data_IF_585019829408
#
_entry.id   IF_585019829408
#
_cell.length_a   1.000
_cell.length_b   1.000
_cell.length_c   1.000
_cell.angle_alpha   90.00
_cell.angle_beta   90.00
_cell.angle_gamma   90.00
#
_symmetry.space_group_name_H-M   'P 1'
#
loop_
_entity.id
_entity.type
_entity.pdbx_description
1 polymer ?
#
# COMPACT_ATOMS: atom_id res chain seq x y z
N UNK A 1 -18.55 4.25 14.48
CA UNK A 1 -18.71 4.15 16.23
C UNK A 1 -17.82 5.00 16.89
N UNK A 2 -16.43 5.13 16.89
CA UNK A 2 -15.64 6.54 17.48
C UNK A 2 -16.39 8.25 17.24
N UNK A 3 -17.05 8.06 16.27
CA UNK A 3 -17.54 9.36 16.35
C UNK A 3 -18.67 9.93 16.81
N UNK A 4 -19.52 8.79 17.26
CA UNK A 4 -20.56 8.64 18.40
C UNK A 4 -20.28 8.65 19.49
N UNK A 5 -19.22 7.43 19.95
CA UNK A 5 -18.73 7.83 21.21
C UNK A 5 -18.74 8.99 21.59
N UNK A 6 -16.98 9.91 20.77
CA UNK A 6 -16.96 11.16 20.89
C UNK A 6 -17.70 12.35 21.45
N UNK A 7 -19.10 12.12 20.11
CA UNK A 7 -19.90 13.28 20.47
C UNK A 7 -20.82 13.05 21.58
N UNK A 8 -20.78 11.89 21.91
CA UNK A 8 -21.29 11.49 23.17
C UNK A 8 -20.67 11.77 24.84
N UNK A 9 -19.34 11.46 24.38
CA UNK A 9 -18.18 12.27 25.44
C UNK A 9 -18.36 13.60 25.67
N UNK A 10 -18.01 14.42 24.19
CA UNK A 10 -18.46 15.83 24.67
C UNK A 10 -19.91 16.27 25.20
N UNK A 11 -20.66 15.33 25.27
CA UNK A 11 -22.51 15.93 25.72
C UNK A 11 -22.13 15.27 26.82
N UNK A 12 -21.97 14.35 27.53
CA UNK A 12 -22.02 14.04 29.09
C UNK A 12 -20.90 14.01 29.88
N UNK A 13 -19.77 13.86 29.36
CA UNK A 13 -18.68 13.86 30.12
C UNK A 13 -18.16 12.35 31.04
N UNK A 14 -18.76 11.51 30.79
CA UNK A 14 -18.38 9.98 31.44
C UNK A 14 -17.47 9.54 30.94
N UNK A 15 -16.53 9.17 31.26
CA UNK A 15 -15.51 8.59 31.57
C UNK A 15 -15.44 7.48 30.84
N UNK A 16 -16.55 6.00 31.26
CA UNK A 16 -16.74 5.05 30.22
C UNK A 16 -16.72 5.47 28.72
N UNK A 17 -17.38 6.24 28.54
CA UNK A 17 -17.90 6.65 26.94
C UNK A 17 -16.22 6.94 26.69
N UNK A 18 -15.42 7.94 27.28
CA UNK A 18 -14.15 7.64 26.68
C UNK A 18 -13.31 7.02 26.89
N UNK A 19 -13.38 6.08 27.44
CA UNK A 19 -12.76 4.92 27.54
C UNK A 19 -13.40 3.96 26.45
N UNK A 20 -14.63 3.71 26.02
CA UNK A 20 -14.64 3.25 24.95
C UNK A 20 -14.39 3.65 23.65
N UNK A 21 -14.41 5.42 23.37
CA UNK A 21 -13.83 5.86 22.49
C UNK A 21 -12.23 5.79 22.21
N UNK A 22 -11.62 5.37 23.24
CA UNK A 22 -10.01 5.10 23.45
C UNK A 22 -9.40 4.08 22.69
N UNK A 23 -10.64 2.46 23.17
CA UNK A 23 -10.07 1.27 22.59
C UNK A 23 -11.07 1.36 20.99
N UNK A 24 -11.76 1.69 20.66
CA UNK A 24 -12.34 1.59 19.26
C UNK A 24 -11.34 2.62 18.39
N UNK A 25 -10.56 3.97 18.92
CA UNK A 25 -10.10 4.36 18.15
C UNK A 25 -8.52 3.46 17.95
N UNK A 26 -7.86 2.42 18.80
CA UNK A 26 -7.11 2.18 19.11
C UNK A 26 -7.43 0.97 17.67
N UNK A 27 -8.21 0.29 17.71
CA UNK A 27 -8.53 -0.79 17.10
C UNK A 27 -8.46 -0.72 15.77
N UNK A 28 -8.90 1.07 15.20
CA UNK A 28 -9.07 1.72 14.14
C UNK A 28 -7.85 2.15 13.55
N UNK A 29 -6.77 2.04 14.51
CA UNK A 29 -5.69 2.77 14.18
C UNK A 29 -4.68 1.16 14.15
N UNK A 30 -4.71 -0.01 14.93
CA UNK A 30 -4.40 -1.29 14.52
C UNK A 30 -4.78 -1.89 13.27
N UNK A 31 -6.17 -2.32 12.95
CA UNK A 31 -6.31 -2.53 11.99
C UNK A 31 -5.84 -1.66 10.41
N UNK A 32 -5.81 -0.23 10.78
CA UNK A 32 -5.10 0.17 9.18
C UNK A 32 -4.96 1.58 9.86
N UNK A 33 -3.17 2.20 8.97
CA UNK A 33 -2.08 3.20 9.08
C UNK A 33 -3.18 4.22 9.51
N UNK A 34 -4.24 4.67 8.31
CA UNK A 34 -4.77 5.55 7.73
C UNK A 34 -5.85 5.85 8.90
N UNK A 35 -6.41 4.99 9.99
CA UNK A 35 -7.26 5.33 10.96
C UNK A 35 -7.63 6.52 11.41
N UNK A 36 -6.65 7.18 11.81
CA UNK A 36 -6.41 8.19 12.87
C UNK A 36 -6.92 9.48 11.21
N UNK A 37 -6.44 9.51 10.02
CA UNK A 37 -6.92 10.33 9.05
C UNK A 37 -8.30 10.16 8.46
N UNK A 38 -9.27 9.14 9.05
CA UNK A 38 -10.58 9.17 9.04
C UNK A 38 -11.63 9.72 10.12
N UNK A 39 -10.93 10.29 10.81
CA UNK A 39 -11.47 10.75 12.54
C UNK A 39 -11.35 12.17 12.25
N UNK A 40 -10.19 12.62 11.66
CA UNK A 40 -9.70 13.86 12.12
C UNK A 40 -10.90 15.29 12.53
N UNK A 41 -11.55 14.76 10.68
CA UNK A 41 -12.34 16.07 10.38
C UNK A 41 -13.63 16.05 11.22
N UNK A 42 -13.99 15.04 11.45
CA UNK A 42 -15.48 14.86 12.13
C UNK A 42 -15.48 15.45 13.46
N UNK A 43 -13.88 14.69 13.97
CA UNK A 43 -13.86 15.41 15.63
C UNK A 43 -13.79 16.53 15.24
N UNK A 44 -12.88 17.78 14.91
CA UNK A 44 -11.93 18.47 14.97
C UNK A 44 -14.27 19.26 14.81
N UNK A 45 -14.61 19.26 13.85
CA UNK A 45 -16.14 19.98 13.65
C UNK A 45 -16.97 19.67 15.16
N UNK A 46 -16.44 18.39 15.52
CA UNK A 46 -17.42 18.50 17.17
C UNK A 46 -17.14 19.00 18.00
N UNK A 47 -15.82 19.20 18.18
CA UNK A 47 -14.90 20.03 18.93
C UNK A 47 -15.38 21.26 18.44
N UNK A 48 -15.67 21.67 18.11
CA UNK A 48 -16.04 23.19 17.07
C UNK A 48 -17.92 23.35 18.06
N UNK A 49 -18.19 22.66 17.46
CA UNK A 49 -20.14 22.83 17.38
C UNK A 49 -20.16 22.40 19.21
N UNK A 50 -19.31 21.69 19.90
CA UNK A 50 -19.14 21.23 21.37
C UNK A 50 -18.57 22.46 22.08
N UNK A 51 -17.80 23.18 21.66
CA UNK A 51 -16.78 24.16 22.30
C UNK A 51 -17.15 25.16 23.69
N UNK A 52 -18.52 25.28 23.98
CA UNK A 52 -19.24 25.99 25.11
C UNK A 52 -19.36 24.47 25.85
N UNK A 53 -19.29 22.98 25.88
CA UNK A 53 -19.56 22.39 26.65
C UNK A 53 -18.04 21.70 26.88
N UNK A 54 -16.87 22.17 26.35
CA UNK A 54 -15.44 22.25 26.71
C UNK A 54 -14.92 22.84 28.02
N UNK A 55 -15.55 22.32 29.21
CA UNK A 55 -14.67 22.72 30.45
C UNK A 55 -13.14 22.03 30.55
N UNK A 56 -12.31 22.77 31.13
CA UNK A 56 -10.92 22.38 31.67
C UNK A 56 -10.69 20.51 31.65
N UNK A 57 -11.25 20.43 32.19
CA UNK A 57 -11.40 18.69 32.55
C UNK A 57 -11.97 17.64 31.82
N UNK A 58 -12.82 18.19 30.57
CA UNK A 58 -12.81 17.29 29.94
C UNK A 58 -11.68 17.72 28.58
N UNK A 59 -11.30 19.04 28.53
CA UNK A 59 -10.30 19.37 27.67
C UNK A 59 -8.82 18.26 27.83
N UNK A 60 -8.82 18.79 29.75
CA UNK A 60 -7.54 17.68 30.38
C UNK A 60 -7.56 15.98 29.80
N UNK A 61 -9.18 15.87 29.60
CA UNK A 61 -9.49 13.66 29.79
C UNK A 61 -8.87 13.95 28.26
N UNK A 62 -9.87 14.53 27.27
CA UNK A 62 -9.23 14.54 26.01
C UNK A 62 -7.48 14.37 25.32
N UNK A 63 -7.05 15.38 25.81
CA UNK A 63 -5.77 15.30 25.95
C UNK A 63 -4.43 14.09 26.48
N UNK A 64 -5.44 13.28 27.65
CA UNK A 64 -4.77 12.36 27.87
C UNK A 64 -5.73 11.37 26.90
N UNK A 65 -6.36 11.31 26.57
CA UNK A 65 -7.14 10.04 25.48
C UNK A 65 -5.87 10.24 24.13
N UNK A 66 -5.80 11.32 24.25
CA UNK A 66 -4.78 11.84 22.35
C UNK A 66 -3.32 11.12 22.75
N UNK A 67 -3.11 11.48 23.97
CA UNK A 67 -1.46 11.04 24.02
C UNK A 67 -1.35 9.28 24.39
N UNK A 68 -2.65 8.62 25.33
CA UNK A 68 -2.32 7.20 25.38
C UNK A 68 -2.72 6.93 23.94
N UNK A 69 -3.56 7.76 23.00
CA UNK A 69 -3.54 6.41 21.28
C UNK A 69 -2.36 6.69 21.21
N UNK A 70 -1.38 7.99 21.13
CA UNK A 70 -0.07 8.42 20.56
C UNK A 70 1.00 7.03 20.86
N UNK A 71 1.27 6.88 22.49
CA UNK A 71 1.56 6.53 22.90
C UNK A 71 1.84 4.74 22.65
N UNK A 72 0.43 4.26 22.72
CA UNK A 72 -0.12 2.12 21.94
C UNK A 72 0.38 2.54 20.42
N UNK A 73 0.45 3.40 20.23
CA UNK A 73 0.62 3.37 18.46
C UNK A 73 2.09 3.67 17.62
N UNK A 74 2.94 4.13 19.16
CA UNK A 74 4.92 4.79 18.96
C UNK A 74 5.31 3.79 18.57
N UNK A 75 4.98 2.00 18.83
CA UNK A 75 5.35 0.60 18.21
C UNK A 75 5.93 0.75 16.72
N UNK A 76 4.14 1.35 16.08
CA UNK A 76 5.19 0.90 14.40
C UNK A 76 4.97 2.23 14.05
N UNK A 77 4.59 3.18 14.30
CA UNK A 77 4.48 4.51 14.37
C UNK A 77 6.22 5.38 14.02
N UNK A 78 7.35 4.98 15.15
CA UNK A 78 8.55 5.03 15.52
C UNK A 78 9.36 4.76 13.62
N UNK A 79 9.10 2.86 13.83
CA UNK A 79 9.46 2.37 12.43
C UNK A 79 9.15 3.04 11.15
N UNK A 80 8.17 3.19 11.04
CA UNK A 80 7.14 3.95 9.98
C UNK A 80 7.79 5.33 9.60
N UNK A 81 7.96 5.99 10.29
CA UNK A 81 8.65 7.23 10.72
C UNK A 81 9.90 7.43 10.22
N UNK A 82 10.51 6.37 10.55
CA UNK A 82 12.28 5.80 10.64
C UNK A 82 12.54 5.69 9.27
N UNK A 83 11.55 5.34 8.19
CA UNK A 83 11.76 5.20 6.91
C UNK A 83 10.89 5.89 6.03
N UNK A 84 10.72 6.86 6.78
CA UNK A 84 9.93 8.31 5.57
C UNK A 84 10.45 8.45 4.82
N UNK A 85 12.05 8.25 4.87
CA UNK A 85 12.95 8.75 3.58
C UNK A 85 13.01 7.97 2.88
N UNK A 86 12.69 6.58 2.63
CA UNK A 86 12.59 5.34 2.16
C UNK A 86 10.88 5.53 1.01
N UNK A 87 9.96 6.36 1.97
CA UNK A 87 8.92 6.47 1.17
C UNK A 87 9.27 7.29 -0.52
N UNK A 88 8.95 6.35 -2.02
CA UNK A 88 8.78 6.84 -2.86
C UNK A 88 7.94 7.86 -3.20
N UNK A 89 7.98 8.87 -3.59
CA UNK A 89 6.95 9.63 -4.10
C UNK A 89 6.95 9.82 -5.88
N UNK A 90 5.30 9.42 -6.58
CA UNK A 90 5.64 9.56 -7.90
C UNK A 90 5.92 8.11 -8.56
N UNK A 91 5.75 7.03 -7.84
CA UNK A 91 5.88 5.90 -8.64
C UNK A 91 4.95 5.24 -9.00
N UNK A 92 5.23 3.78 -9.33
CA UNK A 92 3.97 3.01 -9.79
C UNK A 92 3.36 3.11 -9.31
N UNK A 93 3.23 3.17 -7.62
CA UNK A 93 2.13 3.13 -6.39
C UNK A 93 1.69 4.01 -6.43
N UNK A 94 2.20 5.45 -6.25
CA UNK A 94 1.36 6.52 -6.75
C UNK A 94 0.48 6.18 -7.58
N UNK A 95 0.45 5.79 -8.61
CA UNK A 95 -0.56 6.07 -9.96
C UNK A 95 -1.90 4.54 -9.24
N UNK A 96 -1.67 3.89 -8.20
CA UNK A 96 -2.72 3.21 -7.95
C UNK A 96 -3.25 4.07 -7.28
N UNK A 97 -4.83 3.41 -7.30
CA UNK A 97 -6.02 3.58 -6.38
C UNK A 97 -6.04 5.61 -6.08
N UNK A 98 -5.69 5.87 -7.71
CA UNK A 98 -5.99 7.31 -7.21
C UNK A 98 -7.49 7.63 -8.26
N UNK A 99 -8.13 8.67 -7.90
CA UNK A 99 -9.61 9.31 -8.23
C UNK A 99 -9.62 9.40 -9.38
N UNK A 100 -8.02 10.09 -10.14
CA UNK A 100 -7.80 11.15 -11.24
C UNK A 100 -8.87 12.43 -11.46
N UNK A 101 -8.75 12.83 -10.16
CA UNK A 101 -9.28 14.50 -10.22
C UNK A 101 -10.84 14.22 -9.56
N UNK A 102 -11.28 15.63 -9.43
CA UNK A 102 -12.85 16.10 -9.63
C UNK A 102 -13.80 15.77 -10.90
N UNK A 103 -12.93 15.80 -11.85
CA UNK A 103 -13.61 15.49 -13.11
C UNK A 103 -14.28 13.68 -13.06
N UNK A 104 -13.86 13.10 -12.25
CA UNK A 104 -14.07 11.48 -12.03
C UNK A 104 -15.36 11.42 -10.64
N UNK A 105 -15.12 12.12 -10.36
CA UNK A 105 -16.51 12.16 -9.13
C UNK A 105 -17.81 11.76 -9.62
N UNK A 106 -18.18 12.61 -11.06
CA UNK A 106 -19.61 11.29 -11.36
C UNK A 106 -19.14 9.69 -11.44
N UNK A 107 -18.06 9.94 -12.78
CA UNK A 107 -17.90 8.35 -12.96
C UNK A 107 -17.66 7.58 -12.06
N UNK A 108 -16.95 8.26 -10.91
CA UNK A 108 -16.84 6.78 -9.47
C UNK A 108 -17.85 6.63 -8.43
N UNK A 109 -18.89 7.75 -8.35
CA UNK A 109 -20.28 8.01 -8.15
C UNK A 109 -21.35 6.71 -8.48
N UNK A 110 -21.33 6.87 -10.09
CA UNK A 110 -22.76 6.65 -10.91
C UNK A 110 -22.25 5.58 -11.47
N UNK A 111 -20.99 5.22 -11.97
CA UNK A 111 -20.84 4.30 -13.26
C UNK A 111 -19.79 3.46 -12.63
N UNK A 112 -19.75 3.22 -11.57
CA UNK A 112 -18.82 2.12 -10.82
C UNK A 112 -17.66 2.33 -11.15
N UNK A 113 -17.08 2.70 -11.92
CA UNK A 113 -15.96 3.28 -12.75
C UNK A 113 -14.45 3.46 -11.49
N UNK A 114 -14.77 1.96 -11.19
CA UNK A 114 -13.63 1.30 -10.13
C UNK A 114 -12.57 1.09 -10.19
N UNK A 115 -11.02 2.02 -9.92
CA UNK A 115 -9.57 1.75 -10.15
C UNK A 115 -9.78 0.11 -9.18
N UNK A 116 -10.00 -0.06 -8.43
CA UNK A 116 -10.23 -1.00 -7.36
C UNK A 116 -10.89 -2.82 -8.07
N UNK A 117 -11.51 -2.71 -9.12
CA UNK A 117 -12.25 -3.69 -9.55
C UNK A 117 -13.14 -4.15 -8.36
N UNK A 118 -13.59 -3.12 -7.93
CA UNK A 118 -15.03 -3.34 -6.42
C UNK A 118 -16.38 -3.14 -7.64
N UNK A 119 -16.28 -3.79 -9.04
CA UNK A 119 -17.55 -4.04 -10.18
C UNK A 119 -18.56 -2.92 -10.09
N UNK A 120 -19.56 -3.34 -10.53
CA UNK A 120 -20.49 -2.22 -11.05
C UNK A 120 -21.29 -1.65 -10.21
N UNK A 121 -21.34 -2.30 -8.48
CA UNK A 121 -22.20 -2.50 -7.31
C UNK A 121 -22.30 -1.13 -6.63
N UNK A 122 -20.77 -0.34 -6.67
CA UNK A 122 -21.16 0.74 -6.22
C UNK A 122 -21.52 1.82 -7.16
N UNK A 123 -21.91 1.50 -8.28
CA UNK A 123 -22.45 3.31 -9.03
C UNK A 123 -23.78 3.09 -8.82
N UNK A 124 -24.46 2.06 -7.94
CA UNK A 124 -26.23 2.57 -7.70
C UNK A 124 -26.27 2.71 -6.15
N UNK A 125 -25.27 2.06 -5.49
CA UNK A 125 -25.51 2.27 -3.52
C UNK A 125 -24.72 3.45 -3.45
N UNK A 126 -23.66 4.07 -4.38
CA UNK A 126 -23.27 5.34 -3.89
C UNK A 126 -24.00 6.49 -3.95
N UNK A 127 -24.75 6.31 -4.91
CA UNK A 127 -25.49 7.99 -5.15
C UNK A 127 -26.84 7.63 -4.20
N UNK A 128 -27.66 6.65 -4.23
CA UNK A 128 -28.73 6.18 -3.41
C UNK A 128 -28.29 6.62 -1.95
N UNK A 129 -27.28 6.11 -1.22
CA UNK A 129 -26.91 6.89 -0.10
C UNK A 129 -26.34 8.49 0.28
N UNK A 130 -26.05 8.75 -0.93
CA UNK A 130 -25.53 10.32 -0.92
C UNK A 130 -26.90 11.35 -0.67
N UNK A 131 -28.18 10.57 -1.76
CA UNK A 131 -29.45 10.89 -2.14
C UNK A 131 -30.15 10.89 -0.77
N UNK A 132 -30.17 9.71 -0.25
CA UNK A 132 -31.25 9.49 1.24
C UNK A 132 -30.46 10.43 2.90
N UNK A 133 -28.92 10.60 2.59
CA UNK A 133 -28.18 11.39 3.47
C UNK A 133 -28.74 12.72 3.25
N UNK A 134 -28.38 13.62 1.77
CA UNK A 134 -28.80 14.46 1.74
C UNK A 134 -30.36 15.23 2.01
N UNK A 135 -31.65 13.88 1.52
CA UNK A 135 -33.01 14.43 1.82
C UNK A 135 -33.04 14.60 3.48
N UNK A 136 -32.23 12.91 4.05
CA UNK A 136 -32.39 13.32 5.74
C UNK A 136 -32.51 14.35 5.87
N UNK A 137 -31.28 14.76 5.56
CA UNK A 137 -30.94 16.44 6.15
C UNK A 137 -31.57 17.60 6.00
N UNK A 138 -32.41 17.87 4.97
CA UNK A 138 -33.21 18.19 4.14
C UNK A 138 -34.53 18.51 5.15
N UNK A 139 -35.31 16.96 4.93
CA UNK A 139 -36.52 16.92 5.40
C UNK A 139 -36.74 16.87 7.02
N UNK A 140 -35.72 16.23 7.61
CA UNK A 140 -35.29 15.95 8.80
C UNK A 140 -34.54 17.06 9.31
N UNK A 141 -33.98 17.91 8.65
CA UNK A 141 -33.31 19.16 8.58
C UNK A 141 -33.94 20.33 10.17
N UNK A 142 -33.48 19.98 10.79
CA UNK A 142 -33.51 20.87 12.20
C UNK A 142 -34.11 20.38 13.55
N UNK A 143 -34.20 18.63 13.61
CA UNK A 143 -34.81 18.62 14.99
C UNK A 143 -33.43 18.53 15.89
N UNK A 144 -33.42 19.40 16.35
CA UNK A 144 -32.12 19.83 17.62
C UNK A 144 -31.82 18.72 18.51
N UNK A 145 -32.33 17.62 18.83
CA UNK A 145 -31.46 16.60 19.49
C UNK A 145 -30.25 16.05 18.54
N UNK A 146 -30.22 16.34 17.19
CA UNK A 146 -29.40 15.24 16.50
C UNK A 146 -28.21 16.28 15.55
N UNK A 147 -29.10 17.12 15.05
CA UNK A 147 -28.52 18.34 14.71
C UNK A 147 -26.97 18.53 14.35
N UNK A 148 -26.18 18.23 15.45
CA UNK A 148 -24.20 18.32 15.85
C UNK A 148 -23.86 17.18 15.39
N UNK A 149 -24.53 15.72 15.52
CA UNK A 149 -23.77 14.38 15.42
C UNK A 149 -24.04 14.26 13.48
N UNK A 150 -25.38 15.17 12.83
CA UNK A 150 -25.60 14.56 11.81
C UNK A 150 -24.19 15.84 11.08
N UNK A 151 -24.52 16.97 11.44
CA UNK A 151 -23.56 17.66 10.50
C UNK A 151 -21.92 17.75 10.63
N UNK A 152 -21.65 17.16 11.87
CA UNK A 152 -20.38 16.12 11.72
C UNK A 152 -20.14 15.02 10.85
N UNK A 153 -20.92 14.20 10.28
CA UNK A 153 -21.17 12.96 9.74
C UNK A 153 -20.86 13.47 8.66
N UNK A 154 -21.98 14.58 8.35
CA UNK A 154 -21.71 15.01 7.07
C UNK A 154 -21.02 15.81 6.17
N UNK A 155 -19.97 16.31 7.07
CA UNK A 155 -18.56 17.35 7.28
C UNK A 155 -17.58 16.37 6.76
N UNK A 156 -17.50 15.78 7.79
CA UNK A 156 -17.03 13.97 7.81
C UNK A 156 -16.64 13.69 6.24
N UNK A 157 -18.14 13.01 6.10
CA UNK A 157 -18.09 12.73 4.14
C UNK A 157 -17.78 13.49 3.51
N UNK A 158 -18.26 15.07 3.84
CA UNK A 158 -17.46 15.98 2.66
C UNK A 158 -15.67 16.10 2.24
N UNK A 159 -15.39 15.67 3.79
CA UNK A 159 -13.48 16.02 3.74
C UNK A 159 -13.02 14.45 3.61
N UNK A 160 -13.53 13.95 3.12
CA UNK A 160 -13.07 12.27 2.98
C UNK A 160 -13.15 12.26 1.26
N UNK A 161 -14.59 12.84 1.05
CA UNK A 161 -14.72 12.83 -0.83
C UNK A 161 -14.15 13.70 -1.12
N UNK A 162 -13.55 15.19 -0.83
CA UNK A 162 -12.29 16.18 -0.65
C UNK A 162 -11.26 15.28 -1.27
N UNK A 163 -10.43 14.53 0.19
CA UNK A 163 -9.46 13.89 0.09
C UNK A 163 -9.64 12.87 -1.09
N UNK A 164 -10.36 12.00 -1.20
CA UNK A 164 -10.50 11.02 -2.42
C UNK A 164 -9.85 12.02 -3.83
N UNK A 165 -10.80 13.17 -4.49
CA UNK A 165 -11.27 13.53 -5.28
C UNK A 165 -9.70 14.60 -5.90
N UNK A 166 -9.53 15.09 -4.54
CA UNK A 166 -8.09 16.46 -4.65
C UNK A 166 -7.03 15.67 -4.15
N UNK A 167 -6.72 14.70 -2.88
CA UNK A 167 -5.60 14.37 -2.21
C UNK A 167 -4.78 13.82 -3.20
N UNK A 168 -4.53 13.63 -4.49
CA UNK A 168 -3.53 12.93 -5.47
C UNK A 168 -3.01 14.12 -5.87
N UNK A 169 -3.47 15.26 -5.84
CA UNK A 169 -3.13 16.53 -5.83
C UNK A 169 -1.90 17.22 -5.02
N UNK A 170 -1.79 16.50 -3.75
CA UNK A 170 -0.79 16.98 -2.72
C UNK A 170 -0.01 15.80 -2.00
N UNK A 171 1.15 16.00 -2.30
CA UNK A 171 2.58 15.35 -1.71
C UNK A 171 2.23 14.37 -0.66
N UNK A 172 1.62 15.05 0.56
CA UNK A 172 1.74 14.42 1.59
C UNK A 172 0.42 13.67 1.55
N UNK A 173 -0.70 13.47 0.86
CA UNK A 173 -1.86 12.81 0.73
C UNK A 173 -1.86 11.78 -0.17
N UNK A 174 -1.40 12.33 -1.50
CA UNK A 174 -0.91 11.40 -2.75
C UNK A 174 -0.75 9.91 -2.48
N UNK A 175 0.24 9.88 -1.57
CA UNK A 175 1.09 8.44 -1.44
C UNK A 175 0.23 7.37 -0.30
N UNK A 176 -1.12 8.37 0.21
CA UNK A 176 -1.94 7.35 0.86
C UNK A 176 -2.89 6.85 0.22
N UNK A 177 -2.82 6.92 -1.23
CA UNK A 177 -3.85 6.37 -2.09
C UNK A 177 -5.20 7.10 -1.77
N UNK A 178 -5.74 8.25 -2.21
CA UNK A 178 -6.78 8.91 -1.95
C UNK A 178 -8.26 8.52 -2.08
N UNK A 179 -8.34 7.55 -2.76
CA UNK A 179 -9.38 6.62 -3.17
C UNK A 179 -9.49 5.44 -1.87
N UNK A 180 -9.08 5.20 -1.21
CA UNK A 180 -9.13 4.66 0.10
C UNK A 180 -10.20 5.45 1.24
N UNK A 181 -10.37 6.64 1.55
CA UNK A 181 -10.99 7.36 1.75
C UNK A 181 -12.72 7.19 1.18
N UNK A 182 -12.73 7.11 0.13
CA UNK A 182 -14.48 7.03 -0.41
C UNK A 182 -15.12 6.05 -0.14
N UNK A 183 -15.09 4.82 0.69
CA UNK A 183 -15.86 3.84 1.07
C UNK A 183 -15.93 4.08 2.88
N UNK A 184 -14.90 4.76 3.51
CA UNK A 184 -14.88 5.55 4.74
C UNK A 184 -16.36 6.43 4.63
N UNK A 185 -15.53 7.88 3.51
CA UNK A 185 -16.81 8.72 3.38
C UNK A 185 -18.32 8.32 3.06
N UNK A 186 -18.60 7.20 2.58
CA UNK A 186 -19.95 6.44 2.42
C UNK A 186 -19.98 6.11 3.81
N UNK A 187 -19.17 5.85 4.70
CA UNK A 187 -19.56 4.96 5.68
C UNK A 187 -20.05 6.48 6.81
N UNK A 188 -19.54 7.34 6.55
CA UNK A 188 -19.91 8.94 7.02
C UNK A 188 -21.21 8.73 7.34
N UNK A 189 -21.93 8.49 5.85
CA UNK A 189 -23.25 8.72 5.69
C UNK A 189 -24.28 7.71 6.01
N UNK A 190 -23.88 6.86 6.59
CA UNK A 190 -24.46 5.85 7.33
C UNK A 190 -25.48 6.49 7.96
N UNK A 191 -25.15 6.64 9.39
CA UNK A 191 -26.37 7.12 10.01
C UNK A 191 -27.07 8.23 10.33
N UNK A 192 -27.13 8.93 9.18
CA UNK A 192 -27.83 10.08 7.98
C UNK A 192 -28.92 9.23 7.46
N UNK A 193 -28.77 8.43 6.40
CA UNK A 193 -29.36 7.31 6.03
C UNK A 193 -30.42 6.45 6.94
N UNK A 194 -29.75 6.10 8.07
CA UNK A 194 -30.19 4.94 9.09
C UNK A 194 -31.14 6.11 10.12
N UNK A 195 -31.10 7.58 9.57
CA UNK A 195 -32.46 8.25 10.83
C UNK A 195 -33.66 8.60 9.43
N UNK A 196 -33.05 9.02 8.18
CA UNK A 196 -33.87 9.36 7.66
C UNK A 196 -34.92 8.35 6.77
N UNK A 197 -34.82 6.85 6.83
CA UNK A 197 -35.48 5.17 6.87
C UNK A 197 -36.12 5.37 7.65
N UNK A 198 -36.04 5.17 8.95
CA UNK A 198 -36.10 5.13 10.22
C UNK A 198 -37.49 6.17 10.94
N UNK A 199 -37.38 6.82 10.58
CA UNK A 199 -38.57 8.36 10.46
C UNK A 199 -39.35 8.34 9.43
N UNK A 200 -38.72 8.55 8.35
CA UNK A 200 -39.97 8.03 6.51
C UNK A 200 -40.65 7.00 6.81
N UNK A 201 -39.89 5.85 7.68
CA UNK A 201 -40.75 4.68 7.75
C UNK A 201 -41.83 4.69 8.88
N UNK A 202 -41.67 5.78 9.80
CA UNK A 202 -42.91 5.75 11.23
C UNK A 202 -43.42 6.34 10.51
N UNK A 203 -43.58 7.25 9.39
CA UNK A 203 -44.70 8.40 8.76
C UNK A 203 -45.51 7.58 8.16
N UNK A 204 -44.67 6.63 7.67
CA UNK A 204 -45.88 5.59 6.42
C UNK A 204 -46.21 4.39 7.09
N UNK A 205 -45.81 4.05 8.28
CA UNK A 205 -46.42 3.38 9.10
C UNK A 205 -46.35 3.48 10.81
N UNK A 206 -47.25 2.89 11.51
CA UNK A 206 -47.10 2.97 12.93
C UNK A 206 -46.82 1.34 13.40
N UNK A 207 -47.10 0.10 12.74
CA UNK A 207 -46.37 -0.49 13.02
C UNK A 207 -45.04 -0.93 12.80
N UNK A 208 -44.40 -1.22 14.24
CA UNK A 208 -43.22 -1.50 14.27
C UNK A 208 -42.59 -2.59 13.01
N UNK A 209 -43.15 -3.40 13.46
CA UNK A 209 -43.10 -4.71 13.06
C UNK A 209 -42.69 -4.46 11.16
N UNK A 210 -43.84 -4.02 10.54
CA UNK A 210 -43.59 -3.39 9.35
C UNK A 210 -42.50 -2.49 9.05
N UNK A 211 -42.18 -2.01 9.44
CA UNK A 211 -40.64 -0.99 9.62
C UNK A 211 -39.98 -1.37 9.44
N UNK A 212 -39.46 -2.50 10.48
CA UNK A 212 -38.19 -3.64 11.16
C UNK A 212 -37.99 -4.13 9.27
N UNK A 213 -39.41 -4.76 9.03
CA UNK A 213 -39.25 -5.76 7.77
C UNK A 213 -38.74 -5.32 6.38
N UNK A 214 -39.32 -3.69 6.37
CA UNK A 214 -39.19 -2.63 5.35
C UNK A 214 -37.70 -2.08 5.12
N UNK A 215 -36.94 -2.05 6.29
CA UNK A 215 -35.73 -1.82 6.95
C UNK A 215 -34.65 -2.84 6.53
N UNK A 216 -35.18 -4.33 7.04
CA UNK A 216 -34.34 -5.27 6.40
C UNK A 216 -34.43 -5.61 5.13
N UNK A 217 -35.67 -5.39 4.32
CA UNK A 217 -35.68 -5.51 2.77
C UNK A 217 -34.83 -4.44 2.10
N UNK A 218 -34.94 -3.18 2.72
CA UNK A 218 -33.96 -2.25 1.87
C UNK A 218 -32.41 -2.63 2.38
N UNK A 219 -32.11 -3.03 3.45
CA UNK A 219 -30.78 -3.06 3.72
C UNK A 219 -30.16 -4.91 3.44
N UNK A 220 -31.42 -5.92 2.86
CA UNK A 220 -31.38 -6.90 1.72
C UNK A 220 -30.83 -6.67 0.22
N UNK A 221 -31.54 -5.47 -0.46
CA UNK A 221 -31.12 -4.86 -1.10
C UNK A 221 -30.05 -3.83 -1.67
N UNK A 222 -29.52 -3.37 -0.23
CA UNK A 222 -28.65 -2.50 -0.71
C UNK A 222 -27.36 -3.24 -0.65
N UNK A 223 -27.22 -3.54 0.59
CA UNK A 223 -26.21 -4.87 0.96
C UNK A 223 -26.04 -6.05 0.59
N UNK A 224 -27.32 -6.62 -0.01
CA UNK A 224 -27.24 -7.77 -0.90
C UNK A 224 -26.47 -8.05 -1.99
N UNK A 225 -26.00 -6.91 -2.47
CA UNK A 225 -24.71 -6.97 -3.19
C UNK A 225 -23.54 -6.27 -3.39
N UNK A 226 -23.56 -5.96 -1.84
CA UNK A 226 -22.65 -5.33 -1.47
C UNK A 226 -21.64 -6.68 -0.94
N UNK A 227 -22.65 -7.37 -0.28
CA UNK A 227 -22.20 -8.77 0.92
C UNK A 227 -22.41 -9.83 -0.49
N UNK A 228 -22.72 -9.81 -1.46
CA UNK A 228 -22.87 -10.83 -2.21
C UNK A 228 -21.63 -11.91 -2.98
N UNK A 229 -21.12 -10.62 -3.32
CA UNK A 229 -19.78 -10.91 -3.80
C UNK A 229 -18.67 -11.05 -2.38
N UNK A 230 -18.80 -10.77 -1.38
CA UNK A 230 -18.37 -11.01 0.17
C UNK A 230 -18.64 -12.30 0.32
N UNK A 231 -20.13 -12.71 -0.20
CA UNK A 231 -20.79 -13.80 0.53
C UNK A 231 -20.17 -15.16 -0.58
N UNK A 232 -20.27 -14.37 -1.54
CA UNK A 232 -19.79 -15.41 -3.21
C UNK A 232 -18.36 -15.84 -2.67
N UNK A 233 -17.82 -14.44 -2.18
CA UNK A 233 -16.10 -15.06 -1.89
C UNK A 233 -16.29 -15.78 -1.13
N UNK A 234 -17.24 -15.72 0.48
CA UNK A 234 -16.69 -16.52 1.54
C UNK A 234 -17.92 -17.66 1.81
N UNK A 235 -18.82 -18.35 0.61
CA UNK A 235 -19.68 -19.26 0.77
C UNK A 235 -19.88 -19.92 -0.74
N UNK A 236 -19.48 -19.65 -1.56
CA UNK A 236 -19.43 -20.31 -3.02
C UNK A 236 -18.50 -19.65 -3.92
N UNK A 237 -18.07 -20.61 -4.09
CA UNK A 237 -16.94 -20.61 -5.82
C UNK A 237 -15.33 -20.17 -5.56
N UNK A 238 -15.38 -19.22 -4.49
CA UNK A 238 -13.85 -18.83 -4.24
C UNK A 238 -13.08 -18.75 -3.05
N UNK A 239 -13.40 -19.30 -2.23
CA UNK A 239 -12.63 -19.09 -0.84
C UNK A 239 -11.88 -20.51 -1.13
N UNK A 240 -10.89 -19.90 -2.37
CA UNK A 240 -9.69 -21.32 -2.51
C UNK A 240 -9.21 -21.76 -1.16
N UNK A 241 -9.32 -23.58 -0.85
CA UNK A 241 -9.26 -23.77 0.34
C UNK A 241 -7.53 -23.39 0.96
N UNK A 242 -7.33 -22.62 2.21
CA UNK A 242 -6.14 -22.36 2.45
C UNK A 242 -4.88 -23.24 2.24
N UNK A 243 -4.41 -22.69 1.23
CA UNK A 243 -3.52 -23.80 0.16
C UNK A 243 -2.20 -24.04 1.68
N UNK A 244 -1.71 -24.79 2.36
CA UNK A 244 -0.58 -25.16 2.95
C UNK A 244 0.38 -25.14 1.73
N UNK A 245 1.31 -24.78 2.00
CA UNK A 245 2.36 -25.10 1.08
C UNK A 245 2.87 -23.76 0.24
N UNK A 246 3.79 -23.82 -0.94
CA UNK A 246 3.85 -23.15 -2.00
C UNK A 246 3.36 -23.40 -2.85
N UNK A 247 2.83 -22.75 -3.94
CA UNK A 247 2.09 -22.74 -5.04
C UNK A 247 3.39 -23.49 -6.36
N UNK A 248 2.49 -24.09 -7.05
CA UNK A 248 3.25 -24.67 -8.43
C UNK A 248 4.25 -23.94 -8.92
N UNK A 249 3.34 -22.90 -9.66
CA UNK A 249 3.81 -21.67 -9.78
C UNK A 249 5.24 -21.07 -9.72
N UNK A 250 5.34 -21.18 -8.33
CA UNK A 250 6.60 -21.05 -7.13
C UNK A 250 7.63 -21.76 -7.35
N UNK A 251 6.99 -22.69 -7.42
CA UNK A 251 7.97 -24.57 -7.46
C UNK A 251 8.91 -24.26 -8.75
N UNK A 252 8.05 -23.74 -9.79
CA UNK A 252 8.35 -24.11 -10.95
C UNK A 252 9.37 -23.09 -11.55
N UNK A 253 9.11 -21.86 -10.78
CA UNK A 253 9.88 -20.93 -11.06
C UNK A 253 11.25 -20.54 -10.59
N UNK A 254 11.49 -21.49 -8.92
CA UNK A 254 12.24 -21.93 -8.12
C UNK A 254 13.26 -23.23 -8.49
N UNK A 255 12.89 -23.65 -9.23
CA UNK A 255 13.10 -25.00 -10.31
C UNK A 255 13.92 -24.51 -11.49
N UNK A 256 13.31 -23.86 -11.78
CA UNK A 256 13.66 -23.00 -13.87
C UNK A 256 15.00 -22.40 -13.10
N UNK A 257 15.26 -21.46 -12.20
CA UNK A 257 16.43 -20.33 -11.76
C UNK A 257 17.17 -21.37 -11.36
N UNK A 258 17.19 -23.04 -10.52
CA UNK A 258 18.21 -23.41 -9.80
C UNK A 258 19.10 -24.02 -11.29
N UNK A 259 17.95 -24.50 -12.25
CA UNK A 259 18.72 -25.40 -13.35
C UNK A 259 19.05 -24.12 -13.99
N UNK A 260 19.01 -22.84 -14.61
CA UNK A 260 19.60 -22.50 -15.24
C UNK A 260 20.38 -21.17 -15.28
N UNK A 261 20.71 -21.03 -13.80
CA UNK A 261 21.54 -19.28 -13.03
C UNK A 261 22.15 -19.76 -12.28
N UNK A 262 23.56 -19.04 -12.18
CA UNK A 262 24.13 -19.08 -11.00
C UNK A 262 24.28 -17.83 -9.58
N UNK A 263 25.16 -17.83 -9.29
CA UNK A 263 25.47 -16.75 -8.27
C UNK A 263 26.13 -15.29 -9.11
N UNK A 264 26.75 -15.49 -10.15
CA UNK A 264 27.88 -14.46 -10.74
C UNK A 264 27.36 -13.22 -11.05
N UNK A 265 25.75 -12.96 -11.21
CA UNK A 265 24.66 -12.30 -11.12
C UNK A 265 23.07 -11.94 -10.55
N UNK A 266 22.54 -11.04 -10.62
CA UNK A 266 21.30 -11.08 -10.05
C UNK A 266 20.01 -11.33 -11.52
N UNK A 267 19.15 -11.92 -11.01
CA UNK A 267 17.33 -12.17 -11.33
C UNK A 267 16.26 -10.89 -11.32
N UNK A 268 16.51 -10.33 -12.49
CA UNK A 268 15.24 -9.29 -13.04
C UNK A 268 13.89 -10.39 -12.96
N UNK A 269 12.97 -10.01 -12.28
CA UNK A 269 11.71 -11.16 -12.32
C UNK A 269 10.66 -9.32 -12.62
N UNK A 270 9.74 -9.71 -13.28
CA UNK A 270 8.58 -9.21 -13.41
C UNK A 270 7.86 -9.85 -12.32
N UNK A 271 7.20 -8.61 -11.64
CA UNK A 271 6.45 -9.01 -10.17
C UNK A 271 4.86 -8.59 -10.76
N UNK A 272 3.96 -9.00 -9.69
CA UNK A 272 2.67 -8.94 -9.92
C UNK A 272 1.92 -8.51 -8.77
N UNK A 273 1.33 -8.11 -8.79
CA UNK A 273 -0.13 -7.89 -7.43
C UNK A 273 -1.49 -8.00 -8.06
N UNK A 274 -2.46 -7.54 -7.39
CA UNK A 274 -3.95 -7.27 -7.29
C UNK A 274 -4.76 -7.00 -9.08
N UNK A 275 -3.68 -5.94 -9.60
CA UNK A 275 -4.12 -4.97 -10.77
C UNK A 275 -3.68 -6.08 -11.89
N UNK A 276 -2.83 -7.12 -11.17
CA UNK A 276 -2.08 -8.61 -12.62
C UNK A 276 -2.73 -9.70 -12.20
N UNK A 277 -3.42 -9.32 -11.52
CA UNK A 277 -4.43 -11.15 -11.01
C UNK A 277 -3.01 -11.98 -10.11
N UNK A 278 -2.33 -11.51 -9.02
CA UNK A 278 -1.15 -12.29 -8.56
C UNK A 278 -0.47 -13.76 -9.64
N UNK A 279 0.30 -13.48 -10.72
CA UNK A 279 0.94 -14.62 -11.39
C UNK A 279 1.76 -15.55 -11.01
N UNK A 280 2.21 -15.48 -10.11
CA UNK A 280 2.34 -16.73 -8.63
C UNK A 280 1.42 -17.40 -8.26
N UNK A 281 0.84 -17.81 -8.61
CA UNK A 281 -0.38 -18.91 -8.08
C UNK A 281 -1.22 -17.95 -7.32
N UNK A 282 -2.09 -16.82 -7.11
CA UNK A 282 -2.53 -16.19 -6.61
C UNK A 282 -1.89 -14.98 -5.43
N UNK A 283 -0.89 -15.23 -4.97
CA UNK A 283 -0.09 -15.42 -3.80
C UNK A 283 0.92 -14.11 -4.41
N UNK A 284 1.70 -13.17 -3.46
CA UNK A 284 2.70 -12.73 -3.39
C UNK A 284 3.90 -12.95 -3.24
N UNK A 285 4.51 -14.31 -3.47
CA UNK A 285 4.86 -15.26 -2.93
C UNK A 285 6.50 -14.96 -3.75
N UNK A 286 6.62 -13.98 -4.44
CA UNK A 286 7.79 -13.47 -5.52
C UNK A 286 8.86 -13.51 -4.27
N UNK A 287 8.86 -12.74 -3.08
CA UNK A 287 9.65 -12.26 -1.98
C UNK A 287 10.17 -13.34 -1.84
N UNK A 288 9.75 -14.78 -1.52
CA UNK A 288 10.49 -15.73 -1.18
C UNK A 288 11.40 -16.82 -2.02
N UNK A 289 11.29 -16.51 -3.30
CA UNK A 289 12.45 -17.08 -4.45
C UNK A 289 13.67 -16.48 -4.06
N UNK A 290 14.54 -15.90 -3.19
CA UNK A 290 15.63 -15.38 -2.84
C UNK A 290 15.78 -16.63 -2.03
N UNK A 291 15.38 -17.32 -1.18
CA UNK A 291 15.57 -18.03 0.35
C UNK A 291 14.99 -19.56 -0.88
N UNK A 292 14.15 -19.41 -1.60
CA UNK A 292 14.00 -21.08 -2.30
C UNK A 292 14.73 -21.75 -3.30
N UNK A 293 15.44 -20.37 -4.31
CA UNK A 293 16.74 -20.61 -5.01
C UNK A 293 17.79 -20.04 -5.07
N UNK A 294 18.48 -19.60 -3.59
CA UNK A 294 19.78 -19.10 -2.98
C UNK A 294 20.41 -18.31 -3.98
N UNK A 295 19.80 -17.22 -4.71
CA UNK A 295 20.01 -16.73 -5.89
C UNK A 295 19.52 -15.02 -5.21
N UNK A 296 19.97 -14.12 -5.51
CA UNK A 296 20.05 -12.50 -5.96
C UNK A 296 18.60 -12.47 -7.00
N UNK A 297 17.93 -11.49 -6.54
CA UNK A 297 16.63 -11.00 -6.89
C UNK A 297 16.43 -9.40 -7.29
N UNK A 298 16.92 -8.99 -8.52
CA UNK A 298 16.25 -7.47 -8.62
C UNK A 298 14.66 -7.09 -8.22
N UNK A 299 14.38 -7.01 -6.99
CA UNK A 299 13.02 -7.20 -6.62
C UNK A 299 12.09 -6.57 -5.32
N UNK A 300 11.21 -6.46 -5.08
CA UNK A 300 10.43 -5.46 -3.86
C UNK A 300 9.61 -6.13 -2.93
N UNK A 301 9.74 -5.79 -1.71
CA UNK A 301 9.07 -6.76 -0.61
C UNK A 301 7.65 -7.11 -1.21
N UNK A 302 7.04 -6.10 -1.80
CA UNK A 302 5.83 -6.09 -2.39
C UNK A 302 5.61 -5.14 -3.86
N UNK A 303 4.76 -5.60 -4.92
CA UNK A 303 4.31 -4.36 -5.73
C UNK A 303 3.76 -3.54 -5.32
N UNK A 304 3.81 -2.30 -6.00
CA UNK A 304 2.82 -1.21 -5.73
C UNK A 304 2.96 -0.31 -4.51
N UNK A 305 3.69 -1.30 -3.26
CA UNK A 305 4.04 -0.20 -2.22
C UNK A 305 4.50 1.01 -2.42
N UNK A 306 4.62 2.19 -1.55
CA UNK A 306 5.27 3.56 -2.20
C UNK A 306 6.92 3.58 -1.52
N UNK A 307 7.72 2.64 -1.96
CA UNK A 307 8.95 2.93 -1.22
C UNK A 307 9.94 2.88 -2.51
N UNK A 308 11.59 3.54 -2.35
CA UNK A 308 12.36 3.58 -3.29
C UNK A 308 12.69 3.34 -4.21
N UNK A 309 12.64 1.74 -3.45
CA UNK A 309 13.31 0.06 -4.46
C UNK A 309 12.51 -0.31 -5.20
N UNK A 310 10.62 -0.25 -5.31
CA UNK A 310 9.80 -0.96 -5.94
C UNK A 310 9.97 0.59 -7.50
N UNK A 311 11.05 1.35 -7.37
CA UNK A 311 11.05 2.26 -8.60
C UNK A 311 12.37 1.63 -9.55
N UNK A 312 12.75 0.46 -8.78
CA UNK A 312 13.76 -0.14 -9.64
C UNK A 312 13.33 -1.84 -9.88
N UNK A 313 12.33 -2.29 -9.90
CA UNK A 313 11.26 -3.24 -9.76
C UNK A 313 10.67 -3.08 -11.15
N UNK A 314 11.13 -4.42 -11.68
CA UNK A 314 10.30 -4.69 -12.92
C UNK A 314 8.58 -4.74 -13.04
N UNK A 315 7.69 -4.10 -12.94
CA UNK A 315 6.16 -3.84 -12.70
C UNK A 315 5.73 -3.82 -14.05
N UNK A 316 4.74 -4.79 -14.43
CA UNK A 316 3.65 -4.59 -15.62
C UNK A 316 4.70 -4.57 -16.87
N UNK A 317 5.68 -4.71 -16.91
CA UNK A 317 6.97 -4.50 -18.02
C UNK A 317 7.32 -2.98 -18.06
N UNK A 318 7.13 -2.27 -16.63
CA UNK A 318 7.88 -0.80 -16.48
C UNK A 318 8.88 -1.03 -15.27
N UNK A 319 10.00 -0.21 -15.85
CA UNK A 319 11.13 -0.18 -14.63
C UNK A 319 10.89 1.41 -14.47
N UNK A 320 10.24 1.55 -12.96
CA UNK A 320 10.55 2.91 -12.39
C UNK A 320 9.28 3.67 -13.03
N UNK A 321 9.10 4.55 -14.00
CA UNK A 321 8.28 5.21 -14.88
C UNK A 321 7.88 4.89 -16.22
N UNK A 322 9.59 4.55 -16.89
CA UNK A 322 9.39 3.72 -17.93
C UNK A 322 9.31 3.00 -18.41
N UNK A 323 8.44 2.55 -19.53
CA UNK A 323 8.25 1.04 -19.96
C UNK A 323 9.01 0.51 -20.55
N UNK A 324 9.49 -1.04 -20.46
CA UNK A 324 10.22 -1.70 -21.28
C UNK A 324 10.58 -1.52 -22.41
N UNK A 325 9.10 -1.70 -23.30
CA UNK A 325 8.80 -1.84 -24.78
C UNK A 325 9.25 -0.20 -25.37
N UNK A 326 9.43 1.04 -24.39
CA UNK A 326 9.39 2.08 -24.83
C UNK A 326 11.13 2.40 -24.40
N UNK A 327 11.58 1.59 -23.96
CA UNK A 327 13.55 2.01 -23.38
C UNK A 327 13.97 2.23 -24.72
N UNK A 328 15.07 3.03 -24.79
CA UNK A 328 16.45 2.36 -25.73
C UNK A 328 16.84 1.45 -25.68
N UNK A 329 17.77 0.60 -26.25
CA UNK A 329 18.46 -0.55 -26.09
C UNK A 329 19.79 -0.15 -25.55
N UNK A 330 20.26 0.73 -25.42
CA UNK A 330 21.53 1.13 -24.81
C UNK A 330 21.01 1.64 -23.19
N UNK A 331 19.84 2.21 -23.09
CA UNK A 331 19.22 2.78 -21.60
C UNK A 331 19.26 1.30 -20.95
N UNK A 332 18.36 0.49 -21.43
CA UNK A 332 17.77 -0.93 -20.89
C UNK A 332 19.66 -1.54 -20.59
N UNK A 333 20.35 -1.66 -21.49
CA UNK A 333 21.82 -2.55 -21.24
C UNK A 333 22.20 -1.77 -20.14
N UNK A 334 22.46 -0.75 -20.34
CA UNK A 334 22.95 0.35 -18.98
C UNK A 334 22.79 0.15 -17.71
N UNK A 335 20.84 -0.04 -17.47
CA UNK A 335 19.91 -0.76 -16.52
C UNK A 335 20.92 -2.04 -15.89
N UNK A 336 20.84 -3.03 -16.95
CA UNK A 336 20.94 -4.36 -16.57
C UNK A 336 22.37 -4.39 -15.95
N UNK A 337 23.25 -4.08 -16.80
CA UNK A 337 24.96 -3.77 -16.22
C UNK A 337 24.55 -2.97 -14.84
N UNK A 338 24.24 -1.99 -14.48
CA UNK A 338 25.08 -1.31 -13.72
C UNK A 338 23.98 -2.39 -12.17
N UNK A 339 23.12 -3.10 -12.25
CA UNK A 339 22.05 -4.03 -10.94
C UNK A 339 23.05 -5.74 -11.41
N UNK A 340 23.68 -5.71 -12.24
CA UNK A 340 24.89 -7.09 -12.39
C UNK A 340 23.47 -8.05 -12.75
N UNK A 341 22.46 -7.05 -13.91
CA UNK A 341 21.48 -8.70 -13.78
C UNK A 341 21.86 -9.63 -15.31
N UNK A 342 22.12 -10.87 -14.65
CA UNK A 342 22.52 -11.89 -15.62
C UNK A 342 21.20 -12.29 -16.33
N UNK A 343 19.98 -12.46 -15.55
CA UNK A 343 19.34 -13.51 -15.77
C UNK A 343 17.86 -12.53 -15.80
N UNK A 344 16.46 -12.76 -16.99
CA UNK A 344 15.44 -12.03 -16.72
C UNK A 344 14.22 -12.89 -16.70
N UNK A 345 13.35 -13.25 -15.98
CA UNK A 345 12.00 -13.88 -15.56
C UNK A 345 10.66 -13.20 -16.27
N UNK A 346 9.56 -13.43 -17.02
CA UNK A 346 8.81 -12.52 -17.35
C UNK A 346 7.43 -13.25 -18.02
N UNK A 347 6.63 -12.88 -17.20
CA UNK A 347 5.18 -13.73 -17.71
C UNK A 347 4.65 -13.03 -18.59
N UNK A 348 4.23 -11.45 -18.52
CA UNK A 348 3.03 -10.88 -19.52
C UNK A 348 3.80 -11.25 -21.36
N UNK A 349 3.08 -11.03 -21.79
CA UNK A 349 3.20 -11.15 -23.50
C UNK A 349 3.93 -9.67 -23.87
N UNK A 350 3.65 -8.52 -23.44
CA UNK A 350 4.22 -7.27 -23.94
C UNK A 350 6.01 -6.88 -23.06
N UNK A 351 6.15 -7.79 -22.29
CA UNK A 351 7.38 -7.88 -21.74
C UNK A 351 8.89 -9.15 -22.70
N UNK A 352 7.73 -10.08 -22.87
CA UNK A 352 8.69 -10.77 -24.18
C UNK A 352 9.22 -10.56 -24.93
N UNK A 353 8.04 -9.72 -25.35
CA UNK A 353 8.13 -9.40 -26.83
C UNK A 353 9.24 -8.40 -26.50
N UNK A 354 9.16 -7.00 -25.54
CA UNK A 354 10.24 -6.29 -25.34
C UNK A 354 11.55 -6.52 -25.00
N UNK A 355 11.74 -7.70 -24.61
CA UNK A 355 13.01 -8.30 -24.38
C UNK A 355 13.84 -9.45 -25.02
N UNK A 356 12.79 -10.16 -26.34
CA UNK A 356 13.20 -10.76 -27.48
C UNK A 356 14.23 -9.46 -28.48
N UNK A 357 13.60 -8.91 -28.40
CA UNK A 357 13.71 -7.50 -29.25
C UNK A 357 15.27 -6.70 -29.36
N UNK A 358 15.84 -6.91 -27.70
CA UNK A 358 16.94 -6.66 -27.77
C UNK A 358 18.28 -7.83 -28.00
N UNK A 359 19.37 -7.03 -28.81
CA UNK A 359 20.47 -7.91 -29.46
C UNK A 359 20.76 -8.63 -28.05
N UNK A 360 21.62 -8.19 -27.12
CA UNK A 360 22.15 -8.57 -26.41
C UNK A 360 21.13 -9.22 -24.64
N UNK A 361 19.96 -10.12 -25.67
CA UNK A 361 19.02 -11.05 -24.63
C UNK A 361 19.11 -11.84 -25.18
N UNK A 362 19.29 -13.56 -24.82
CA UNK A 362 18.72 -14.54 -25.41
C UNK A 362 17.74 -15.56 -24.37
N UNK A 363 16.79 -15.97 -25.37
CA UNK A 363 15.53 -16.88 -25.05
C UNK A 363 16.58 -18.01 -24.20
N UNK A 364 16.64 -18.55 -22.73
CA UNK A 364 16.89 -19.43 -22.89
C UNK A 364 15.71 -20.74 -22.88
N UNK A 365 14.89 -20.43 -21.88
CA UNK A 365 13.51 -21.38 -21.59
C UNK A 365 12.24 -20.74 -21.47
N UNK A 366 11.16 -21.52 -21.97
CA UNK A 366 9.62 -21.27 -21.52
C UNK A 366 9.22 -22.56 -20.27
N UNK A 367 8.76 -22.01 -19.52
CA UNK A 367 7.92 -22.92 -18.26
C UNK A 367 6.85 -22.52 -18.39
N UNK A 368 5.44 -23.16 -18.59
CA UNK A 368 4.06 -22.47 -18.10
C UNK A 368 4.87 -20.93 -18.67
N UNK A 369 3.72 -20.02 -18.48
CA UNK A 369 3.38 -18.98 -18.91
C UNK A 369 4.65 -17.69 -18.72
N UNK A 370 5.67 -18.51 -17.86
CA UNK A 370 7.69 -17.74 -17.69
C UNK A 370 7.94 -18.11 -18.53
N UNK A 371 8.77 -17.07 -18.98
CA UNK A 371 10.62 -16.83 -19.66
C UNK A 371 11.22 -16.72 -18.78
N UNK A 372 12.21 -17.51 -19.18
CA UNK A 372 13.68 -16.95 -18.84
C UNK A 372 14.44 -16.52 -19.92
N UNK A 373 15.04 -15.26 -19.78
CA UNK A 373 16.44 -15.06 -20.78
C UNK A 373 17.69 -14.70 -19.87
N UNK A 374 18.34 -15.01 -20.83
CA UNK A 374 20.22 -14.26 -20.25
C UNK A 374 20.56 -13.41 -20.65
N UNK A 375 21.16 -12.09 -20.16
CA UNK A 375 22.13 -11.62 -20.65
C UNK A 375 22.73 -11.46 -21.19
N UNK A 376 23.72 -10.68 -21.84
CA UNK A 376 24.94 -10.93 -22.63
C UNK A 376 25.47 -10.13 -22.10
N UNK A 377 26.35 -9.84 -21.03
CA UNK A 377 27.46 -8.67 -20.23
C UNK A 377 28.59 -9.95 -19.32
N UNK A 378 29.29 -8.93 -19.33
CA UNK A 378 30.60 -9.44 -17.86
C UNK A 378 29.42 -9.24 -16.54
N UNK A 379 29.18 -10.13 -15.87
CA UNK A 379 28.70 -10.54 -14.45
C UNK A 379 30.07 -9.48 -13.43
N UNK A 380 29.36 -8.46 -12.79
CA UNK A 380 30.59 -7.76 -11.98
C UNK A 380 29.50 -7.31 -11.02
N UNK A 381 29.49 -7.26 -9.71
CA UNK A 381 28.80 -6.82 -8.44
C UNK A 381 29.72 -4.78 -8.13
N UNK A 382 31.09 -5.23 -8.69
CA UNK A 382 31.88 -3.71 -8.33
C UNK A 382 31.43 -2.92 -9.83
N UNK A 383 30.62 -1.78 -9.51
CA UNK A 383 30.68 -0.50 -10.49
C UNK A 383 32.08 -0.11 -10.52
N UNK A 384 33.23 0.68 -9.42
CA UNK A 384 33.89 0.91 -9.15
C UNK A 384 35.40 -0.13 -7.97
N UNK A 385 36.35 -0.28 -9.07
CA UNK A 385 37.40 -1.31 -8.37
C UNK A 385 37.14 -2.58 -8.46
N UNK A 386 37.70 -3.82 -8.16
CA UNK A 386 37.36 -4.68 -8.42
C UNK A 386 37.59 -6.09 -7.14
N UNK A 387 37.41 -7.13 -6.88
CA UNK A 387 37.20 -8.18 -6.03
C UNK A 387 36.21 -9.09 -6.10
N UNK A 388 36.48 -10.29 -5.19
CA UNK A 388 34.83 -10.87 -5.05
C UNK A 388 34.29 -10.70 -3.99
N UNK A 389 33.07 -11.21 -4.52
CA UNK A 389 31.77 -10.99 -3.55
C UNK A 389 30.95 -12.03 -3.08
N UNK A 390 30.54 -12.35 -2.12
CA UNK A 390 29.80 -13.37 -1.48
C UNK A 390 28.77 -12.57 -0.85
N UNK A 391 27.42 -12.59 -1.02
CA UNK A 391 26.37 -12.32 -0.45
C UNK A 391 25.52 -13.13 0.60
N UNK A 392 25.19 -13.23 1.54
CA UNK A 392 24.09 -13.85 2.08
C UNK A 392 23.03 -12.60 2.46
N UNK A 393 21.66 -12.96 3.24
CA UNK A 393 21.00 -11.94 3.94
C UNK A 393 21.29 -10.57 4.60
N UNK A 394 22.56 -11.34 5.15
CA UNK A 394 22.48 -10.27 6.40
C UNK A 394 24.07 -9.73 5.95
N UNK A 395 25.15 -10.65 5.28
CA UNK A 395 26.34 -10.21 5.09
C UNK A 395 26.31 -10.12 3.76
N UNK A 396 27.27 -9.23 3.55
CA UNK A 396 28.19 -9.33 2.58
C UNK A 396 29.76 -8.72 2.75
N UNK A 397 30.39 -10.26 2.19
CA UNK A 397 31.70 -10.72 2.24
C UNK A 397 32.30 -10.52 0.66
N UNK A 398 33.76 -9.65 0.83
CA UNK A 398 34.30 -9.38 -0.28
C UNK A 398 36.08 -9.45 0.11
N UNK A 399 36.68 -9.74 -0.79
CA UNK A 399 38.17 -10.25 -1.16
C UNK A 399 38.61 -9.80 -1.83
N UNK A 400 40.08 -10.13 -2.41
CA UNK A 400 41.16 -9.51 -3.38
C UNK A 400 40.62 -7.89 -3.28
N UNK A 401 40.32 -7.24 -2.36
CA UNK A 401 40.29 -6.08 -2.64
C UNK A 401 41.57 -5.70 -3.08
N UNK A 402 41.29 -4.25 -3.89
CA UNK A 402 42.53 -3.12 -4.25
C UNK A 402 42.60 -2.48 -3.12
N UNK A 403 43.64 -2.63 -2.10
CA UNK A 403 43.91 -1.77 -0.89
C UNK A 403 44.40 -0.45 -0.99
N UNK A 404 43.94 0.26 -0.36
CA UNK A 404 43.71 1.51 0.16
C UNK A 404 43.34 2.57 -1.41
N UNK A 405 42.28 1.33 -2.02
CA UNK A 405 41.55 2.09 -3.15
C UNK A 405 40.20 2.55 -2.56
N UNK A 406 39.24 3.63 -3.16
CA UNK A 406 37.68 3.08 -3.34
C UNK A 406 36.86 1.92 -4.00
N UNK A 407 35.99 1.09 -3.57
CA UNK A 407 35.25 1.01 -3.77
C UNK A 407 34.11 1.10 -4.42
N UNK A 408 33.55 0.67 -5.25
CA UNK A 408 31.37 1.46 -5.10
C UNK A 408 31.02 -0.25 -6.05
N UNK A 409 30.29 -0.61 -4.62
CA UNK A 409 28.93 -1.95 -5.18
C UNK A 409 28.19 -1.83 -5.76
N UNK A 410 27.49 -2.89 -6.81
CA UNK A 410 26.19 -2.76 -7.37
C UNK A 410 25.26 -3.42 -6.24
N UNK A 411 25.18 -2.63 -5.18
CA UNK A 411 24.00 -3.27 -3.88
C UNK A 411 23.99 -1.38 -3.06
N UNK A 412 22.69 -1.75 -3.11
CA UNK A 412 22.14 -0.17 -2.15
C UNK A 412 21.95 0.03 -1.02
N UNK A 413 22.81 1.01 -0.80
CA UNK A 413 22.94 1.83 0.37
C UNK A 413 21.88 2.23 1.27
N UNK A 414 21.88 1.50 2.73
CA UNK A 414 21.52 2.01 4.36
C UNK A 414 22.34 1.90 5.20
N UNK A 415 21.38 3.32 5.57
CA UNK A 415 22.20 3.65 6.58
C UNK A 415 22.65 3.49 7.86
N UNK A 416 22.28 2.12 8.21
CA UNK A 416 22.78 0.65 9.13
C UNK A 416 23.71 0.12 8.67
N UNK A 417 24.29 0.18 7.29
CA UNK A 417 25.53 -1.27 7.01
C UNK A 417 26.95 -0.18 7.37
N UNK A 418 27.25 -1.85 8.34
CA UNK A 418 28.74 -1.39 9.01
C UNK A 418 29.38 -2.46 8.29
N UNK A 419 30.91 -2.14 8.61
CA UNK A 419 32.22 -3.32 8.89
C UNK A 419 32.31 -3.88 9.54
N UNK A 420 32.83 -4.63 9.51
CA UNK A 420 33.20 -5.68 11.18
C UNK A 420 34.81 -4.90 11.33
N UNK A 421 35.40 -4.23 10.31
CA UNK A 421 37.06 -4.11 10.42
C UNK A 421 36.91 -2.16 10.77
N UNK A 422 36.00 -1.74 10.73
CA UNK A 422 35.56 -0.40 10.98
C UNK A 422 35.42 0.83 9.53
N UNK A 423 35.90 0.45 8.96
CA UNK A 423 36.16 1.01 7.30
C UNK A 423 34.10 1.67 7.56
N UNK A 424 34.29 3.19 7.07
CA UNK A 424 32.85 3.87 7.29
C UNK A 424 32.27 3.51 5.67
N UNK A 425 30.89 2.76 5.69
CA UNK A 425 30.18 2.33 4.92
C UNK A 425 29.69 3.82 4.56
N UNK A 426 29.60 4.29 2.91
CA UNK A 426 28.87 5.33 2.69
C UNK A 426 28.25 5.42 1.21
N UNK A 427 27.12 6.07 1.27
CA UNK A 427 26.32 6.34 -0.16
C UNK A 427 26.84 7.24 -1.33
N UNK A 428 27.11 6.48 -2.05
CA UNK A 428 27.78 6.54 -3.53
C UNK A 428 26.41 7.01 -4.67
N UNK A 429 25.81 8.30 -4.56
CA UNK A 429 24.85 8.78 -5.28
C UNK A 429 24.95 8.55 -6.66
N UNK A 430 23.67 8.07 -7.28
CA UNK A 430 23.89 7.90 -9.23
C UNK A 430 22.49 8.58 -9.34
N UNK A 431 22.42 9.24 -10.42
CA UNK A 431 21.47 10.37 -10.72
C UNK A 431 19.99 9.30 -10.98
N UNK A 432 20.27 7.78 -11.49
CA UNK A 432 19.07 6.78 -11.74
C UNK A 432 19.01 6.21 -11.30
N UNK A 433 19.89 6.29 -9.76
CA UNK A 433 18.98 5.52 -8.62
C UNK A 433 18.72 6.76 -7.49
N UNK A 434 17.63 6.16 -6.75
CA UNK A 434 16.74 6.98 -5.67
C UNK A 434 17.63 6.97 -4.72
N UNK A 435 18.21 5.57 -3.95
CA UNK A 435 18.59 5.03 -2.92
C UNK A 435 20.10 4.98 -3.04
N UNK A 436 20.78 5.15 -4.41
CA UNK A 436 22.21 5.08 -4.36
C UNK A 436 22.88 3.51 -4.17
N UNK A 437 24.10 3.89 -4.05
CA UNK A 437 25.22 2.43 -3.81
C UNK A 437 26.11 2.88 -2.86
N UNK A 438 26.54 1.15 -2.35
CA UNK A 438 27.70 0.85 -1.08
C UNK A 438 28.59 1.74 -1.76
N UNK A 439 29.65 2.46 -0.96
CA UNK A 439 30.96 3.27 -1.23
C UNK A 439 31.68 2.87 -0.05
N UNK A 440 32.70 2.19 -0.09
CA UNK A 440 33.99 2.14 1.02
C UNK A 440 35.37 2.99 0.42
N UNK A 441 35.76 3.54 1.03
CA UNK A 441 37.24 4.21 1.03
C UNK A 441 37.98 3.60 1.43
N UNK A 442 39.60 3.58 1.19
CA UNK A 442 40.54 2.60 1.54
C UNK A 442 40.54 1.59 2.03
N UNK A 443 39.56 0.44 1.36
CA UNK A 443 39.81 -0.52 1.51
C UNK A 443 40.80 -1.79 2.06
N UNK A 444 40.51 -2.49 3.12
CA UNK A 444 41.43 -3.40 3.23
C UNK A 444 41.31 -4.27 2.38
N UNK A 445 42.33 -5.20 1.91
CA UNK A 445 42.31 -6.57 1.08
C UNK A 445 40.88 -7.78 1.28
N UNK A 446 40.21 -7.97 2.47
CA UNK A 446 39.30 -8.21 2.53
C UNK A 446 38.05 -7.35 3.78
N UNK A 447 36.96 -7.58 3.21
CA UNK A 447 36.25 -6.83 4.21
C UNK A 447 34.49 -7.67 4.06
N UNK A 448 34.03 -7.57 5.79
CA UNK A 448 32.68 -8.04 5.81
C UNK A 448 31.65 -6.70 6.32
N UNK A 449 30.61 -6.87 5.10
CA UNK A 449 29.78 -5.27 5.40
C UNK A 449 28.57 -6.34 5.89
N UNK A 450 28.14 -5.70 7.06
CA UNK A 450 26.69 -6.27 7.96
C UNK A 450 25.63 -5.11 7.89
N UNK A 451 24.67 -5.67 8.13
CA UNK A 451 23.21 -4.54 8.43
C UNK A 451 23.40 -4.48 10.03
N UNK A 452 23.56 -3.65 10.82
CA UNK A 452 24.04 -3.40 12.57
C UNK A 452 22.33 -2.74 13.04
N UNK A 453 21.66 -3.55 13.44
CA UNK A 453 20.33 -3.67 14.44
C UNK A 453 19.15 -4.27 13.91
N UNK A 454 18.91 -4.78 15.27
CA UNK A 454 17.75 -5.84 14.92
C UNK A 454 16.49 -5.26 14.83
N UNK A 455 16.15 -5.92 13.43
CA UNK A 455 14.63 -4.76 13.81
C UNK A 455 14.11 -5.27 15.09
N UNK A 456 13.41 -4.51 15.63
CA UNK A 456 12.76 -4.65 16.80
C UNK A 456 11.64 -5.55 17.12
#
# INVERSE_FOLDING_TARGET
>A
MAVALFSRFLRFGRMGTLTALILCAQLLTLVHVLGPALTIAPFLVLILLYRRLLKGQKLVALCVAAGVLVCVNLSWAIPQLGFSDHIATGGVSSRMLQAGGMGNLLPVLFQGADPYGIGPHSAVLSPALTAIAILTMVLLGWQSRYRKSAVACLIGASALFLLTFSGQFFTAVRESQPVRYFPAGLAFLLPLVSLGLTRGLAQLTRSVWLRTAIIAVLLGIAYGPLLAPAIDRAVGSRVKPFRMGLPQEIKSVGELVRLHTDKSARILIEDSGGQTKHQYGGTHATAMLPQLADREYMMGPAPYVPIKENELVLIECSIGRKRVDRMESGELSDYLKRYNIGWVIVWSQLCKDAFERQTFITRIVDRDKFRLFSVRHSHNFFLRGSGTLEATSDLLRLRDLPVGKTVVLSYHYFDRLRTRTGEPVQRQADPNDPIGFIRVDNVPAELDIVSVGRMP
#
